data_IF_390134730648
#
_entry.id   IF_390134730648
#
_cell.length_a   1.000
_cell.length_b   1.000
_cell.length_c   1.000
_cell.angle_alpha   90.00
_cell.angle_beta   90.00
_cell.angle_gamma   90.00
#
_symmetry.space_group_name_H-M   'P 1'
#
loop_
_entity.id
_entity.type
_entity.pdbx_description
1 polymer ?
#
# COMPACT_ATOMS: atom_id res chain seq x y z
N UNK A 1 4.98 16.38 8.48
CA UNK A 1 6.58 15.91 8.59
C UNK A 1 7.03 15.27 7.17
N UNK A 2 7.37 15.80 6.16
CA UNK A 2 8.27 14.64 4.95
C UNK A 2 9.39 14.65 5.90
N UNK A 3 9.62 13.31 6.27
CA UNK A 3 11.59 13.40 6.58
C UNK A 3 11.94 12.74 5.25
N UNK A 4 13.14 13.46 5.34
CA UNK A 4 14.08 13.71 3.95
C UNK A 4 14.61 11.93 4.31
N UNK A 5 13.95 11.21 3.31
CA UNK A 5 13.92 9.59 3.08
C UNK A 5 15.60 9.10 2.39
N UNK A 6 16.51 9.81 3.13
CA UNK A 6 17.51 9.76 2.21
C UNK A 6 17.92 7.98 2.11
N UNK A 7 18.06 7.69 0.66
CA UNK A 7 18.63 6.52 0.10
C UNK A 7 19.33 5.30 1.48
N UNK A 8 18.51 4.28 1.40
CA UNK A 8 19.50 3.12 2.90
C UNK A 8 20.63 3.03 2.02
N UNK A 9 21.83 3.05 3.27
CA UNK A 9 23.04 2.60 2.36
C UNK A 9 23.52 1.93 3.37
N UNK A 10 23.64 0.71 3.13
CA UNK A 10 24.22 -0.25 4.67
C UNK A 10 25.52 -0.28 4.52
N UNK A 11 26.47 0.45 3.99
CA UNK A 11 27.71 1.06 4.97
C UNK A 11 27.45 2.30 6.24
N UNK A 12 26.82 2.71 5.66
CA UNK A 12 26.49 4.20 6.65
C UNK A 12 25.58 3.99 7.65
N UNK A 13 25.29 2.70 7.41
CA UNK A 13 23.65 2.54 8.97
C UNK A 13 24.15 0.84 9.43
N UNK A 14 25.27 0.05 8.98
CA UNK A 14 26.09 -0.60 9.93
C UNK A 14 26.68 0.07 10.92
N UNK A 15 26.38 0.13 11.88
CA UNK A 15 26.92 0.86 13.06
C UNK A 15 27.69 0.10 14.13
N UNK A 16 28.21 -1.05 14.02
CA UNK A 16 28.48 -1.59 14.97
C UNK A 16 30.29 -2.43 14.24
N UNK A 17 31.28 -1.60 14.98
CA UNK A 17 32.50 -2.23 15.11
C UNK A 17 32.62 -3.01 16.07
N UNK A 18 33.56 -3.80 15.64
CA UNK A 18 33.56 -4.97 16.20
C UNK A 18 35.32 -4.17 17.05
N UNK A 19 35.05 -4.58 18.19
CA UNK A 19 36.58 -4.75 18.91
C UNK A 19 37.56 -5.70 19.18
N UNK A 20 37.18 -6.36 18.53
CA UNK A 20 38.11 -8.14 18.65
C UNK A 20 38.87 -8.15 17.50
N UNK A 21 39.97 -8.53 17.53
CA UNK A 21 41.01 -8.88 16.93
C UNK A 21 40.59 -10.08 15.83
N UNK A 22 39.28 -10.53 16.34
CA UNK A 22 39.14 -11.44 14.94
C UNK A 22 38.32 -11.29 14.18
N UNK A 23 37.32 -10.06 14.00
CA UNK A 23 36.64 -9.11 13.19
C UNK A 23 34.96 -9.67 13.77
N UNK A 24 35.20 -10.94 14.18
CA UNK A 24 33.51 -11.04 15.21
C UNK A 24 32.69 -9.76 15.49
N UNK A 25 31.28 -9.94 15.55
CA UNK A 25 30.07 -9.17 16.08
C UNK A 25 30.23 -9.61 17.26
N UNK A 26 29.85 -8.69 18.18
CA UNK A 26 29.42 -9.47 19.68
C UNK A 26 27.87 -9.05 19.73
N UNK A 27 27.45 -7.88 19.01
CA UNK A 27 25.80 -7.18 19.00
C UNK A 27 25.36 -7.92 18.06
N UNK A 28 24.05 -8.26 18.60
CA UNK A 28 23.07 -9.11 18.25
C UNK A 28 22.57 -8.37 16.87
N UNK A 29 22.52 -6.91 17.01
CA UNK A 29 22.05 -5.99 16.36
C UNK A 29 23.00 -6.02 14.84
N UNK A 30 24.04 -5.95 15.13
CA UNK A 30 25.00 -5.89 13.77
C UNK A 30 25.13 -7.26 12.97
N UNK A 31 24.75 -8.37 13.80
CA UNK A 31 25.16 -9.86 13.26
C UNK A 31 24.30 -9.70 12.61
N UNK A 32 22.64 -9.63 12.68
CA UNK A 32 21.30 -9.46 12.57
C UNK A 32 21.27 -8.62 10.71
N UNK A 33 22.19 -7.29 11.31
CA UNK A 33 22.27 -6.64 10.31
C UNK A 33 23.17 -7.08 9.16
N UNK A 34 23.93 -7.76 8.94
CA UNK A 34 24.68 -8.52 8.64
C UNK A 34 24.11 -9.81 7.79
N UNK A 35 23.22 -10.54 8.04
CA UNK A 35 22.53 -11.02 7.91
C UNK A 35 21.73 -11.04 7.06
N UNK A 36 21.15 -9.88 6.89
CA UNK A 36 19.90 -9.36 6.02
C UNK A 36 20.58 -8.48 4.91
N UNK A 37 22.24 -8.11 5.25
CA UNK A 37 22.81 -7.27 4.28
C UNK A 37 22.88 -9.01 2.95
N UNK A 38 23.71 -9.59 3.70
CA UNK A 38 24.23 -10.58 2.63
C UNK A 38 22.76 -11.51 2.03
N UNK A 39 21.93 -11.18 2.45
CA UNK A 39 20.49 -11.78 1.96
C UNK A 39 20.33 -11.45 0.47
N UNK A 40 20.14 -12.29 0.17
CA UNK A 40 20.10 -12.02 -2.08
C UNK A 40 18.38 -12.21 -2.00
N UNK A 41 17.59 -11.95 -2.69
CA UNK A 41 15.92 -11.57 -2.94
C UNK A 41 16.00 -13.16 -3.98
N UNK A 42 15.35 -14.14 -3.66
CA UNK A 42 15.25 -14.84 -4.82
C UNK A 42 14.45 -14.65 -6.13
N UNK A 43 13.77 -13.31 -5.93
CA UNK A 43 12.92 -12.88 -7.01
C UNK A 43 13.53 -11.47 -7.17
N UNK A 44 14.70 -11.01 -7.17
CA UNK A 44 15.40 -10.11 -7.79
C UNK A 44 15.45 -9.98 -9.10
N UNK A 45 14.85 -8.73 -9.59
CA UNK A 45 14.60 -8.59 -11.05
C UNK A 45 15.88 -8.92 -11.64
N UNK A 46 16.09 -8.99 -12.60
CA UNK A 46 17.72 -9.01 -13.37
C UNK A 46 17.51 -8.36 -14.89
N UNK A 47 18.23 -7.57 -15.06
CA UNK A 47 17.84 -6.62 -16.40
C UNK A 47 18.33 -7.70 -17.43
N UNK A 48 18.10 -7.42 -18.78
CA UNK A 48 18.10 -8.29 -20.08
C UNK A 48 17.12 -9.81 -19.89
N UNK A 49 16.02 -10.05 -18.95
CA UNK A 49 15.64 -11.25 -19.25
C UNK A 49 14.70 -11.02 -20.61
N UNK A 50 14.71 -11.80 -21.03
CA UNK A 50 13.49 -11.93 -22.07
C UNK A 50 12.17 -12.27 -21.75
N UNK A 51 11.19 -11.77 -23.03
CA UNK A 51 9.80 -11.49 -22.53
C UNK A 51 9.43 -12.98 -21.91
N UNK A 52 9.55 -14.17 -22.11
CA UNK A 52 9.01 -15.57 -21.61
C UNK A 52 9.95 -15.63 -20.20
N UNK A 53 11.27 -15.14 -19.91
CA UNK A 53 11.37 -15.05 -18.74
C UNK A 53 10.79 -14.16 -17.55
N UNK A 54 10.46 -13.04 -18.16
CA UNK A 54 10.30 -12.29 -17.57
C UNK A 54 8.89 -12.53 -17.05
N UNK A 55 7.98 -13.07 -17.69
CA UNK A 55 6.58 -13.79 -17.53
C UNK A 55 6.85 -14.94 -16.18
N UNK A 56 7.83 -15.78 -16.79
CA UNK A 56 8.08 -16.44 -15.91
C UNK A 56 8.40 -16.10 -14.13
N UNK A 57 9.22 -15.11 -14.08
CA UNK A 57 9.79 -14.02 -12.77
C UNK A 57 8.50 -13.54 -12.48
N UNK A 58 7.48 -13.13 -12.90
CA UNK A 58 6.37 -12.43 -12.85
C UNK A 58 5.94 -13.45 -11.94
N UNK A 59 5.33 -14.86 -12.49
CA UNK A 59 4.67 -15.51 -12.12
C UNK A 59 5.22 -16.31 -10.50
N UNK A 60 6.71 -16.60 -10.89
CA UNK A 60 7.20 -16.60 -9.04
C UNK A 60 7.20 -15.81 -8.41
N UNK A 61 6.84 -13.93 -8.27
CA UNK A 61 6.64 -13.12 -7.59
C UNK A 61 5.27 -13.32 -6.95
N UNK A 62 4.29 -13.38 -7.74
CA UNK A 62 3.11 -13.70 -7.46
C UNK A 62 2.88 -15.21 -6.55
N UNK A 63 3.50 -16.75 -6.72
CA UNK A 63 3.34 -17.43 -5.81
C UNK A 63 4.04 -17.07 -4.68
N UNK A 64 5.20 -16.36 -4.41
CA UNK A 64 5.71 -16.14 -3.26
C UNK A 64 4.63 -15.04 -2.52
N UNK A 65 4.54 -14.17 -3.42
CA UNK A 65 3.46 -12.57 -2.42
C UNK A 65 1.55 -13.54 -2.46
N UNK A 66 1.81 -14.62 -2.85
CA UNK A 66 0.50 -15.31 -2.41
C UNK A 66 0.98 -16.21 -1.09
N UNK A 67 1.76 -16.84 -1.02
CA UNK A 67 2.27 -17.51 0.27
C UNK A 67 2.94 -16.45 1.37
N UNK A 68 3.29 -15.49 1.08
CA UNK A 68 3.38 -14.38 2.57
C UNK A 68 2.35 -13.67 2.79
N UNK A 69 1.29 -13.31 2.02
CA UNK A 69 0.25 -12.68 2.38
C UNK A 69 -0.49 -13.67 3.03
N UNK A 70 -0.54 -15.23 2.72
CA UNK A 70 -1.41 -15.98 3.40
C UNK A 70 -3.27 -15.71 3.72
N UNK A 71 -3.72 -15.22 3.22
CA UNK A 71 -5.41 -15.11 2.50
C UNK A 71 -5.57 -15.96 3.22
N UNK A 72 -7.21 -16.00 3.97
CA UNK A 72 -7.84 -17.10 4.29
C UNK A 72 -8.48 -17.45 3.47
N UNK A 73 -8.91 -18.61 3.57
CA UNK A 73 -9.81 -18.83 2.68
C UNK A 73 -11.39 -18.62 2.84
N UNK A 74 -12.14 -17.66 2.01
CA UNK A 74 -13.14 -17.48 1.85
C UNK A 74 -14.52 -18.23 2.12
N UNK A 75 -14.80 -18.47 3.15
CA UNK A 75 -16.32 -18.85 3.32
C UNK A 75 -17.01 -18.05 3.03
N UNK A 76 -17.93 -18.56 2.32
CA UNK A 76 -19.16 -17.92 1.70
C UNK A 76 -19.71 -16.47 3.23
N UNK A 77 -19.15 -15.10 2.28
CA UNK A 77 -19.68 -13.94 3.07
C UNK A 77 -20.77 -13.35 2.91
N UNK A 78 -21.40 -12.83 3.47
CA UNK A 78 -22.78 -12.05 3.20
C UNK A 78 -22.26 -10.97 2.29
N UNK A 79 -23.36 -10.63 1.05
CA UNK A 79 -23.08 -9.44 0.48
C UNK A 79 -23.02 -8.38 1.15
N UNK A 80 -22.05 -7.47 0.57
CA UNK A 80 -21.85 -6.05 0.75
C UNK A 80 -23.35 -5.68 0.90
N UNK A 81 -23.42 -4.65 2.04
CA UNK A 81 -24.70 -3.60 2.25
C UNK A 81 -24.63 -2.68 1.61
N UNK A 82 -25.41 -1.60 1.28
CA UNK A 82 -25.16 -0.15 1.38
C UNK A 82 -26.42 0.48 2.43
N UNK A 83 -25.83 1.31 3.55
CA UNK A 83 -26.31 1.55 4.73
C UNK A 83 -26.47 3.00 4.77
N UNK A 84 -25.79 3.68 3.95
CA UNK A 84 -26.14 5.42 3.81
C UNK A 84 -26.21 5.34 2.38
N UNK A 85 -26.66 6.28 2.02
CA UNK A 85 -26.73 7.37 0.77
C UNK A 85 -26.89 8.72 1.08
N UNK A 86 -26.27 9.62 0.24
CA UNK A 86 -26.23 11.10 0.21
C UNK A 86 -25.88 11.43 -1.31
N UNK A 87 -26.58 12.37 -1.36
CA UNK A 87 -26.70 13.44 -2.70
C UNK A 87 -26.23 14.56 -2.11
N UNK A 88 -25.03 14.95 -2.93
CA UNK A 88 -24.16 15.90 -3.16
C UNK A 88 -23.81 16.41 -4.26
N UNK A 89 -23.11 17.64 -4.53
CA UNK A 89 -23.35 18.29 -5.39
C UNK A 89 -22.25 17.67 -6.56
N UNK A 90 -22.68 16.80 -7.33
CA UNK A 90 -22.36 16.55 -8.70
C UNK A 90 -22.28 15.09 -8.88
N UNK A 91 -22.20 14.33 -7.40
CA UNK A 91 -22.10 13.24 -7.09
C UNK A 91 -23.18 12.52 -5.96
N UNK A 92 -23.06 11.54 -5.86
CA UNK A 92 -23.55 10.74 -4.61
C UNK A 92 -22.32 9.97 -3.97
N UNK A 93 -23.13 10.14 -2.65
CA UNK A 93 -22.25 9.88 -1.69
C UNK A 93 -22.40 8.52 -1.36
N UNK A 94 -22.20 7.30 -0.73
CA UNK A 94 -22.81 5.69 0.25
C UNK A 94 -21.88 5.28 0.60
N UNK A 95 -22.24 4.71 1.89
CA UNK A 95 -21.50 4.42 2.73
C UNK A 95 -21.73 2.61 2.84
N UNK A 96 -21.21 1.49 2.68
CA UNK A 96 -20.98 0.38 2.21
C UNK A 96 -20.76 -1.04 3.84
N UNK A 97 -20.88 -1.66 4.11
CA UNK A 97 -20.90 -2.69 5.03
C UNK A 97 -20.34 -3.47 4.29
N UNK A 98 -19.36 -4.72 4.77
CA UNK A 98 -18.72 -5.99 4.07
C UNK A 98 -18.53 -6.58 5.54
N UNK A 99 -18.65 -7.98 5.65
CA UNK A 99 -18.13 -8.53 6.50
C UNK A 99 -17.46 -9.63 6.35
N UNK A 100 -15.64 -9.17 6.54
CA UNK A 100 -14.71 -10.36 5.59
C UNK A 100 -14.56 -11.15 6.69
N UNK A 101 -14.95 -11.57 8.03
CA UNK A 101 -14.66 -12.76 8.55
C UNK A 101 -15.93 -13.19 9.64
N UNK A 102 -16.40 -13.79 10.21
CA UNK A 102 -17.76 -14.08 11.36
C UNK A 102 -17.41 -13.43 11.82
N UNK A 103 -18.20 -12.72 12.47
CA UNK A 103 -18.36 -11.48 13.58
C UNK A 103 -17.98 -10.21 13.41
N UNK A 104 -17.38 -10.14 12.06
CA UNK A 104 -16.76 -8.59 11.96
C UNK A 104 -17.30 -8.11 10.90
N UNK A 105 -17.54 -6.39 10.81
CA UNK A 105 -17.68 -5.54 9.99
C UNK A 105 -16.77 -4.68 9.84
N UNK A 106 -16.34 -4.56 8.01
CA UNK A 106 -15.80 -3.33 7.57
C UNK A 106 -16.23 -2.62 6.38
N UNK A 107 -15.99 -1.18 6.72
CA UNK A 107 -17.16 -0.32 5.73
C UNK A 107 -16.04 0.61 4.52
N UNK A 108 -16.57 0.48 3.53
CA UNK A 108 -15.91 1.90 2.16
C UNK A 108 -16.68 3.19 1.76
N UNK A 109 -16.31 3.40 1.29
CA UNK A 109 -17.18 4.81 1.16
C UNK A 109 -17.06 4.80 -1.03
N UNK A 110 -18.52 4.53 -1.18
CA UNK A 110 -18.19 5.26 -3.14
C UNK A 110 -19.11 6.50 -3.61
N UNK A 111 -18.15 7.14 -4.04
CA UNK A 111 -18.81 8.03 -4.89
C UNK A 111 -19.20 7.97 -6.36
N UNK A 112 -20.05 7.98 -6.54
CA UNK A 112 -20.44 7.93 -7.99
C UNK A 112 -21.06 9.01 -8.64
N UNK A 113 -20.49 9.45 -10.23
CA UNK A 113 -21.02 10.98 -10.52
C UNK A 113 -22.44 10.84 -10.59
N UNK A 114 -22.97 11.53 -10.29
CA UNK A 114 -24.51 12.05 -10.15
C UNK A 114 -25.55 11.36 -11.69
N UNK A 115 -24.89 11.72 -12.81
CA UNK A 115 -25.35 11.24 -14.21
C UNK A 115 -24.48 10.15 -14.85
N UNK A 116 -24.72 8.69 -14.42
CA UNK A 116 -23.65 8.01 -14.87
C UNK A 116 -24.37 7.58 -16.32
N UNK A 117 -24.25 7.46 -17.79
CA UNK A 117 -24.08 7.10 -18.93
C UNK A 117 -23.71 6.25 -18.86
N UNK A 118 -23.87 4.65 -18.51
CA UNK A 118 -23.71 3.48 -18.77
C UNK A 118 -22.44 3.35 -17.80
N UNK A 119 -21.70 2.34 -18.24
CA UNK A 119 -20.13 1.73 -17.11
C UNK A 119 -19.06 2.65 -17.13
N UNK A 120 -18.31 3.01 -16.50
CA UNK A 120 -17.49 4.10 -16.36
C UNK A 120 -16.49 3.67 -15.65
N UNK A 121 -15.10 3.99 -15.76
CA UNK A 121 -13.78 3.21 -14.88
C UNK A 121 -13.95 3.74 -13.28
N UNK A 122 -13.74 2.75 -12.73
CA UNK A 122 -13.18 2.90 -11.31
C UNK A 122 -11.79 3.19 -11.04
N UNK A 123 -12.17 3.84 -9.71
CA UNK A 123 -10.77 4.11 -9.03
C UNK A 123 -10.65 3.48 -7.44
N UNK A 124 -9.78 2.14 -6.96
CA UNK A 124 -10.09 1.98 -6.09
C UNK A 124 -8.72 3.08 -5.27
N UNK A 125 -9.61 4.06 -3.67
CA UNK A 125 -8.43 5.02 -2.96
C UNK A 125 -7.72 4.53 -2.01
N UNK A 126 -6.10 3.83 -1.57
CA UNK A 126 -6.17 3.62 -0.69
C UNK A 126 -5.25 4.99 -0.14
N UNK A 127 -5.41 5.01 1.65
CA UNK A 127 -4.78 5.95 1.83
C UNK A 127 -3.83 5.67 2.50
N UNK A 128 -2.95 6.39 2.61
CA UNK A 128 -1.47 6.91 3.63
C UNK A 128 -1.85 6.68 5.14
N UNK A 129 -0.73 6.76 6.15
CA UNK A 129 -0.88 6.19 7.80
C UNK A 129 -1.39 7.59 8.01
N UNK A 130 -2.43 7.07 8.76
CA UNK A 130 -3.20 7.97 9.82
C UNK A 130 -4.40 8.74 9.06
N UNK A 131 -4.43 8.28 7.59
CA UNK A 131 -5.63 8.93 6.82
C UNK A 131 -6.67 7.80 6.75
N UNK A 132 -7.96 8.40 6.64
CA UNK A 132 -9.35 7.82 6.61
C UNK A 132 -10.07 7.80 5.55
N UNK A 133 -10.51 7.01 5.13
CA UNK A 133 -11.41 7.05 3.59
C UNK A 133 -12.34 8.50 3.92
N UNK A 134 -13.20 8.71 5.31
CA UNK A 134 -13.46 10.08 4.85
C UNK A 134 -12.81 11.03 4.68
N UNK A 135 -11.95 11.59 5.14
CA UNK A 135 -10.29 12.17 4.24
C UNK A 135 -10.31 12.01 2.65
N UNK A 136 -10.35 10.68 2.34
CA UNK A 136 -10.14 10.82 0.55
C UNK A 136 -11.38 11.23 0.22
N UNK A 137 -12.67 11.08 0.35
CA UNK A 137 -13.43 11.77 -0.03
C UNK A 137 -14.27 13.05 0.95
N UNK A 138 -13.46 13.77 1.10
CA UNK A 138 -13.97 15.38 1.71
C UNK A 138 -14.72 15.40 2.55
N UNK A 139 -14.51 14.27 3.65
CA UNK A 139 -15.98 14.72 4.77
C UNK A 139 -15.35 14.48 6.34
N UNK A 140 -15.65 15.18 6.93
CA UNK A 140 -15.18 15.07 8.35
C UNK A 140 -15.15 13.50 8.95
N UNK A 141 -13.66 13.19 9.48
CA UNK A 141 -13.64 11.60 9.96
C UNK A 141 -13.83 12.08 11.79
N UNK A 142 -13.91 10.35 11.83
CA UNK A 142 -14.57 10.22 13.34
C UNK A 142 -13.40 10.71 14.37
N UNK A 143 -12.08 11.46 14.30
CA UNK A 143 -11.47 12.26 14.88
C UNK A 143 -11.55 13.13 14.49
N UNK A 144 -11.73 14.26 15.01
CA UNK A 144 -12.04 15.82 15.19
C UNK A 144 -10.24 16.32 15.02
N UNK A 145 -9.62 15.95 15.80
CA UNK A 145 -8.16 16.50 15.76
C UNK A 145 -7.26 16.20 14.72
N UNK A 146 -7.65 15.30 13.86
CA UNK A 146 -6.64 14.77 12.17
C UNK A 146 -7.57 14.95 11.14
N UNK A 147 -8.54 15.88 11.45
CA UNK A 147 -9.67 16.57 10.23
C UNK A 147 -9.72 17.56 9.51
N UNK A 148 -8.02 18.45 9.89
CA UNK A 148 -7.96 19.75 9.72
C UNK A 148 -7.39 19.91 8.35
N UNK A 149 -7.33 18.60 7.59
CA UNK A 149 -7.08 18.50 5.61
C UNK A 149 -8.32 18.03 5.06
N UNK A 150 -9.61 17.47 5.75
CA UNK A 150 -10.29 17.01 5.11
C UNK A 150 -10.33 17.47 3.45
N UNK A 151 -10.53 18.92 3.52
CA UNK A 151 -10.95 19.77 2.91
C UNK A 151 -9.87 20.14 1.83
N UNK A 152 -8.79 19.48 2.34
CA UNK A 152 -7.53 19.70 1.26
C UNK A 152 -7.71 19.07 0.25
N UNK A 153 -7.66 19.74 -1.34
CA UNK A 153 -8.11 19.56 -2.53
C UNK A 153 -6.71 18.21 -3.04
N UNK A 154 -5.17 18.57 -2.02
CA UNK A 154 -4.41 17.51 -2.81
C UNK A 154 -5.14 16.24 -1.66
N UNK A 155 -5.29 15.74 -0.64
CA UNK A 155 -5.76 14.71 0.52
C UNK A 155 -7.06 13.76 -0.30
N UNK A 156 -8.19 14.78 -0.73
CA UNK A 156 -9.00 14.07 -1.44
C UNK A 156 -9.27 13.36 -2.73
N UNK A 157 -8.46 12.32 -2.65
CA UNK A 157 -8.12 12.06 -4.29
C UNK A 157 -9.26 11.53 -4.20
N UNK A 158 -10.09 10.45 -3.93
CA UNK A 158 -11.05 10.22 -4.40
C UNK A 158 -12.55 10.92 -5.02
N UNK A 159 -12.43 11.92 -3.80
CA UNK A 159 -13.62 13.42 -4.21
C UNK A 159 -12.83 13.73 -5.82
N UNK A 160 -11.51 13.83 -6.41
CA UNK A 160 -10.90 14.87 -7.39
C UNK A 160 -11.52 13.54 -8.44
N UNK A 161 -11.42 11.99 -8.17
CA UNK A 161 -11.40 10.92 -9.21
C UNK A 161 -13.23 11.19 -9.79
N UNK A 162 -14.01 11.55 -8.51
CA UNK A 162 -15.23 11.20 -9.30
C UNK A 162 -15.78 12.43 -9.62
N UNK A 163 -15.36 13.18 -9.64
CA UNK A 163 -15.41 14.99 -10.26
C UNK A 163 -14.64 14.87 -12.00
N UNK A 164 -13.89 13.93 -11.92
CA UNK A 164 -13.36 13.40 -13.32
C UNK A 164 -14.32 12.54 -13.62
N UNK A 165 -14.77 12.08 -13.71
CA UNK A 165 -16.51 10.81 -13.44
C UNK A 165 -15.82 9.43 -13.78
N UNK A 166 -14.96 9.19 -12.90
CA UNK A 166 -15.08 7.72 -12.28
C UNK A 166 -15.67 7.19 -10.87
N UNK A 167 -15.90 6.26 -10.82
CA UNK A 167 -16.52 6.19 -9.84
C UNK A 167 -15.41 5.33 -9.02
N UNK A 168 -15.13 6.57 -8.14
CA UNK A 168 -14.18 6.49 -7.00
C UNK A 168 -14.87 5.32 -5.46
N UNK A 169 -14.08 4.45 -4.97
CA UNK A 169 -14.03 4.18 -3.70
C UNK A 169 -12.70 4.37 -2.69
N UNK A 170 -13.09 4.63 -1.65
CA UNK A 170 -12.28 4.81 -0.49
C UNK A 170 -12.77 4.02 0.40
N UNK A 171 -11.10 3.47 1.13
CA UNK A 171 -11.18 2.47 1.77
C UNK A 171 -10.43 3.08 3.09
N UNK A 172 -10.72 2.29 4.53
CA UNK A 172 -9.24 2.39 5.77
C UNK A 172 -8.69 1.57 5.48
N UNK A 173 -7.21 2.05 5.49
CA UNK A 173 -6.30 0.86 6.07
C UNK A 173 -6.69 0.00 7.35
N UNK A 174 -6.40 -1.05 7.53
CA UNK A 174 -6.38 -1.93 8.86
C UNK A 174 -6.11 -1.30 9.95
N UNK A 175 -6.84 -1.41 10.73
CA UNK A 175 -6.74 -0.45 12.32
C UNK A 175 -6.24 0.69 12.03
N UNK A 176 -7.18 1.99 11.55
CA UNK A 176 -7.33 2.77 11.04
C UNK A 176 -8.89 3.61 11.17
N UNK A 177 -9.24 4.66 11.30
CA UNK A 177 -10.39 5.48 10.96
C UNK A 177 -11.50 4.71 11.71
N UNK A 178 -12.68 4.44 11.79
CA UNK A 178 -13.23 3.15 12.06
C UNK A 178 -12.77 1.60 12.20
N UNK A 179 -11.61 0.98 11.62
CA UNK A 179 -11.17 -0.04 12.23
C UNK A 179 -10.39 0.08 13.22
N UNK A 180 -10.21 1.56 13.77
CA UNK A 180 -9.17 1.61 14.89
C UNK A 180 -9.83 1.25 16.27
N UNK A 181 -9.54 0.85 17.31
CA UNK A 181 -9.59 0.78 19.02
C UNK A 181 -10.60 2.34 19.08
N UNK A 182 -11.29 2.30 20.42
CA UNK A 182 -11.95 2.94 20.59
C UNK A 182 -11.21 4.14 21.69
N UNK A 183 -9.97 3.41 22.40
CA UNK A 183 -9.35 4.20 23.22
C UNK A 183 -8.10 5.12 21.90
N UNK A 184 -8.40 4.67 21.02
CA UNK A 184 -7.53 5.31 20.09
C UNK A 184 -8.16 6.50 19.54
N UNK A 185 -9.12 6.87 19.64
CA UNK A 185 -9.65 7.82 19.13
C UNK A 185 -10.49 8.84 20.92
N UNK A 186 -10.00 8.00 21.91
CA UNK A 186 -10.34 9.42 23.34
C UNK A 186 -9.38 9.91 23.15
N UNK A 187 -8.27 8.92 22.75
CA UNK A 187 -6.81 9.86 22.84
C UNK A 187 -6.41 11.25 21.48
N UNK A 188 -7.57 11.05 20.49
CA UNK A 188 -7.00 11.76 19.45
C UNK A 188 -6.22 11.22 18.43
N UNK A 189 -6.49 9.79 18.41
CA UNK A 189 -5.61 9.26 17.28
C UNK A 189 -6.47 8.40 16.48
N UNK A 190 -6.14 8.06 15.39
CA UNK A 190 -7.46 7.50 14.45
C UNK A 190 -6.81 6.00 13.97
N UNK A 191 -5.72 5.61 14.43
CA UNK A 191 -5.17 4.14 13.85
C UNK A 191 -4.36 3.37 15.47
N UNK A 192 -4.21 2.21 15.12
CA UNK A 192 -3.63 1.68 15.88
C UNK A 192 -2.63 0.52 15.67
N UNK A 193 -1.87 1.10 14.43
CA UNK A 193 -1.38 -0.14 13.70
C UNK A 193 -0.33 -0.90 14.62
N UNK A 194 -0.02 -0.39 15.63
CA UNK A 194 1.67 -1.70 15.88
C UNK A 194 0.87 -2.46 17.09
N UNK A 195 -0.16 -2.05 17.50
CA UNK A 195 -0.86 -3.17 18.59
C UNK A 195 -1.51 -4.55 17.47
N UNK A 196 -2.19 -4.22 16.30
CA UNK A 196 -2.87 -5.17 15.68
C UNK A 196 -1.94 -5.24 14.90
N UNK A 197 -0.40 -4.84 14.40
CA UNK A 197 0.30 -5.74 13.97
C UNK A 197 1.20 -6.95 14.57
N UNK A 198 1.34 -6.70 16.29
CA UNK A 198 1.81 -7.66 16.99
C UNK A 198 0.73 -8.62 17.20
N UNK A 199 -0.21 -8.63 17.14
CA UNK A 199 -1.40 -9.72 17.29
C UNK A 199 -1.18 -10.52 16.04
N UNK A 200 -1.48 -10.17 14.77
CA UNK A 200 -1.35 -10.53 13.17
C UNK A 200 -0.36 -11.21 13.73
N UNK A 201 1.18 -10.93 14.33
CA UNK A 201 2.40 -12.00 13.85
C UNK A 201 2.19 -13.17 14.84
N UNK A 202 1.68 -13.30 15.99
CA UNK A 202 1.37 -14.18 16.90
C UNK A 202 0.04 -15.35 16.34
N UNK A 203 -0.25 -14.26 15.12
CA UNK A 203 -1.59 -15.53 14.24
C UNK A 203 -0.67 -16.09 13.02
N UNK A 204 1.00 -15.90 13.01
CA UNK A 204 1.75 -16.01 11.68
C UNK A 204 1.06 -15.27 10.26
N UNK A 205 0.48 -14.00 10.56
CA UNK A 205 -0.05 -12.94 9.66
C UNK A 205 0.93 -11.68 9.64
N UNK A 206 0.96 -10.93 8.79
CA UNK A 206 1.37 -9.93 8.59
C UNK A 206 -0.10 -8.65 8.92
N UNK A 207 0.37 -7.40 9.37
CA UNK A 207 -0.34 -6.31 8.49
C UNK A 207 -1.21 -5.96 7.22
N UNK A 208 0.22 -6.07 6.70
CA UNK A 208 0.20 -6.02 5.06
C UNK A 208 -0.67 -6.83 4.61
N UNK A 209 -0.78 -8.50 4.94
CA UNK A 209 -1.62 -9.55 4.38
C UNK A 209 -3.14 -9.49 4.79
N UNK A 210 -3.09 -9.03 5.88
CA UNK A 210 -4.69 -8.67 6.61
C UNK A 210 -4.99 -7.24 5.90
N UNK A 211 -4.61 -6.24 5.64
CA UNK A 211 -5.33 -5.25 5.00
C UNK A 211 -5.48 -5.57 3.30
N UNK A 212 -4.56 -6.06 2.53
CA UNK A 212 -4.67 -6.46 1.51
C UNK A 212 -5.71 -7.30 1.40
N UNK A 213 -5.81 -8.32 2.20
CA UNK A 213 -7.00 -9.11 2.23
C UNK A 213 -8.29 -8.14 2.13
N UNK A 214 -8.50 -7.33 2.64
CA UNK A 214 -9.70 -6.56 2.59
C UNK A 214 -10.03 -5.79 1.59
N UNK A 215 -9.01 -5.18 1.11
CA UNK A 215 -8.94 -4.34 -0.09
C UNK A 215 -9.36 -5.05 -1.16
N UNK A 216 -8.92 -6.62 -1.20
CA UNK A 216 -8.90 -7.62 -2.33
C UNK A 216 -10.88 -7.85 -2.27
N UNK A 217 -11.38 -8.11 -1.29
CA UNK A 217 -13.33 -7.84 -1.65
C UNK A 217 -13.43 -6.69 -1.52
N UNK A 218 -12.76 -5.41 -1.14
CA UNK A 218 -13.84 -4.38 -2.13
C UNK A 218 -13.56 -4.33 -3.78
N UNK A 219 -11.93 -4.92 -3.95
CA UNK A 219 -11.67 -5.33 -4.96
C UNK A 219 -12.56 -6.15 -6.09
N UNK A 220 -13.32 -6.52 -5.49
CA UNK A 220 -14.19 -8.04 -5.83
C UNK A 220 -15.68 -7.30 -6.02
N UNK A 221 -15.98 -6.67 -5.26
CA UNK A 221 -17.30 -6.33 -5.33
C UNK A 221 -17.12 -4.94 -6.18
N UNK A 222 -16.05 -4.50 -6.52
CA UNK A 222 -16.51 -3.36 -7.48
C UNK A 222 -16.36 -3.84 -8.86
N UNK A 223 -15.82 -4.74 -9.12
CA UNK A 223 -15.46 -5.71 -10.47
C UNK A 223 -17.39 -6.53 -10.63
N UNK A 224 -17.81 -6.37 -9.51
CA UNK A 224 -18.92 -7.08 -9.50
C UNK A 224 -20.30 -5.84 -10.11
N UNK A 225 -20.18 -4.92 -9.80
CA UNK A 225 -20.90 -3.49 -10.09
C UNK A 225 -21.20 -3.33 -11.44
N UNK A 226 -22.20 -3.24 -12.22
CA UNK A 226 -22.81 -3.32 -13.42
C UNK A 226 -21.90 -1.83 -13.84
N UNK A 227 -21.96 -0.86 -13.51
CA UNK A 227 -21.96 0.57 -13.96
C UNK A 227 -20.22 1.03 -13.66
N UNK A 228 -19.27 -0.09 -13.03
CA UNK A 228 -18.17 -0.21 -13.37
C UNK A 228 -17.54 -0.78 -14.68
N UNK A 229 -16.77 -0.21 -15.30
CA UNK A 229 -15.80 -1.02 -16.35
C UNK A 229 -14.92 -1.58 -16.01
N UNK A 230 -15.15 -3.21 -15.24
CA UNK A 230 -14.30 -4.29 -14.88
C UNK A 230 -12.89 -3.90 -15.51
N UNK A 231 -12.98 -3.79 -16.78
CA UNK A 231 -11.35 -3.95 -17.95
C UNK A 231 -10.84 -2.57 -17.56
N UNK A 232 -11.08 -1.73 -16.54
CA UNK A 232 -10.79 -0.08 -16.58
C UNK A 232 -10.79 0.41 -14.89
N UNK A 233 -10.17 -0.74 -13.83
CA UNK A 233 -10.11 -0.01 -12.61
C UNK A 233 -8.68 0.30 -12.76
N UNK A 234 -8.55 1.44 -11.40
CA UNK A 234 -7.55 1.64 -11.26
C UNK A 234 -7.09 1.68 -9.56
N UNK A 235 -5.65 1.39 -8.97
CA UNK A 235 -5.60 1.39 -7.96
C UNK A 235 -4.69 2.88 -7.74
N UNK A 236 -5.58 3.60 -6.72
CA UNK A 236 -4.34 4.91 -6.21
C UNK A 236 -4.01 4.98 -4.80
N UNK A 237 -3.07 4.10 -4.46
CA UNK A 237 -2.65 4.44 -3.10
C UNK A 237 -1.57 5.34 -2.83
N UNK A 238 -1.73 6.24 -1.44
CA UNK A 238 -0.86 7.15 -1.19
C UNK A 238 0.26 6.87 0.10
N UNK A 239 1.17 7.07 -0.11
CA UNK A 239 2.48 6.74 1.24
C UNK A 239 1.73 5.26 1.45
N UNK A 240 1.65 5.02 2.42
CA UNK A 240 1.34 3.26 3.57
C UNK A 240 -0.04 2.60 2.50
N UNK A 241 -0.53 3.12 1.55
CA UNK A 241 -1.71 2.61 0.64
C UNK A 241 -0.89 2.27 -0.68
N UNK A 242 0.39 2.32 -0.51
CA UNK A 242 0.95 2.20 -1.66
C UNK A 242 1.33 0.77 -1.79
N UNK A 243 1.81 0.16 -0.36
CA UNK A 243 1.87 -1.04 -0.08
C UNK A 243 0.69 -2.41 -0.51
N UNK A 244 -0.29 -2.36 0.12
CA UNK A 244 -1.65 -3.20 -0.32
C UNK A 244 -1.68 -2.87 -1.70
N UNK A 245 -1.93 -2.08 -1.93
CA UNK A 245 -1.54 -1.63 -3.54
C UNK A 245 -1.18 -2.21 -4.49
N UNK A 246 1.21 -2.64 -4.16
CA UNK A 246 1.58 -3.53 -5.06
C UNK A 246 0.80 -4.80 -4.71
N UNK A 247 0.64 -5.53 -3.50
CA UNK A 247 0.22 -6.89 -3.22
C UNK A 247 -1.35 -6.75 -4.32
N UNK A 248 -2.27 -6.02 -4.34
CA UNK A 248 -3.50 -6.12 -5.22
C UNK A 248 -3.12 -6.70 -6.83
N UNK A 249 -2.02 -5.51 -7.02
CA UNK A 249 -1.38 -5.21 -8.76
C UNK A 249 -0.56 -6.35 -8.77
N UNK A 250 0.20 -7.26 -7.79
CA UNK A 250 0.64 -8.88 -8.14
C UNK A 250 -0.84 -9.89 -8.14
N UNK A 251 -1.39 -9.64 -7.33
CA UNK A 251 -2.54 -10.49 -6.99
C UNK A 251 -3.53 -10.76 -8.02
N UNK A 252 -4.15 -9.77 -8.38
CA UNK A 252 -4.93 -9.47 -9.60
C UNK A 252 -4.28 -8.86 -10.83
N UNK A 253 -4.61 -9.60 -12.15
CA UNK A 253 -4.02 -9.40 -13.40
C UNK A 253 -4.73 -8.45 -13.96
N UNK A 254 -6.20 -8.32 -13.95
CA UNK A 254 -6.61 -7.73 -14.12
C UNK A 254 -7.41 -6.38 -14.09
N UNK A 255 -6.19 -5.50 -13.05
CA UNK A 255 -6.29 -4.77 -12.66
C UNK A 255 -5.65 -3.45 -13.74
N UNK A 256 -5.97 -2.18 -14.33
CA UNK A 256 -6.00 -1.81 -15.67
C UNK A 256 -4.41 -0.57 -15.31
N UNK A 257 -4.52 0.07 -14.27
CA UNK A 257 -3.22 0.68 -14.05
C UNK A 257 -3.80 1.05 -12.53
N UNK A 258 -2.25 1.94 -11.99
CA UNK A 258 -1.68 2.22 -10.52
C UNK A 258 -1.00 3.71 -10.68
N UNK A 259 -1.50 3.99 -10.12
CA UNK A 259 -0.92 5.31 -9.41
C UNK A 259 -0.51 5.22 -8.18
N UNK A 260 1.10 5.50 -7.92
CA UNK A 260 1.89 5.40 -7.34
C UNK A 260 2.01 6.51 -6.41
N UNK A 261 1.50 7.26 -5.10
CA UNK A 261 1.73 8.59 -4.87
C UNK A 261 2.58 8.49 -3.31
N UNK A 262 3.95 7.72 -3.34
CA UNK A 262 5.15 7.66 -2.53
C UNK A 262 6.73 7.25 -3.15
N UNK A 263 7.44 7.87 -2.73
CA UNK A 263 8.53 7.22 -2.58
C UNK A 263 8.95 5.50 -3.07
N UNK A 264 9.64 5.16 -3.61
CA UNK A 264 10.35 3.56 -3.93
C UNK A 264 10.93 3.65 -3.11
N UNK A 265 10.92 2.35 -2.16
CA UNK A 265 11.58 2.29 -0.58
C UNK A 265 11.96 0.74 -1.17
N UNK A 266 13.36 0.36 -0.52
CA UNK A 266 14.04 -0.38 -0.38
C UNK A 266 13.43 -1.18 0.24
N UNK A 267 13.17 -2.54 0.55
CA UNK A 267 12.68 -3.58 2.05
C UNK A 267 13.72 -3.54 3.05
N UNK A 268 15.17 -3.64 2.79
CA UNK A 268 15.88 -2.95 3.43
C UNK A 268 16.24 -1.60 4.53
N UNK A 269 15.87 -0.69 3.66
CA UNK A 269 15.67 0.87 4.09
C UNK A 269 14.40 0.75 5.24
N UNK A 270 13.37 0.24 4.65
CA UNK A 270 12.11 0.12 5.69
C UNK A 270 12.58 -1.33 7.33
N UNK A 271 13.41 -1.67 6.88
CA UNK A 271 13.90 -3.06 8.39
C UNK A 271 14.98 -2.11 9.05
N UNK A 272 15.62 -0.87 8.13
CA UNK A 272 16.58 -0.67 9.52
C UNK A 272 16.61 1.03 9.68
N UNK A 273 15.96 1.47 8.51
CA UNK A 273 15.98 3.04 8.46
C UNK A 273 14.30 3.20 9.76
N UNK A 274 13.19 2.72 9.06
CA UNK A 274 12.00 3.24 9.28
C UNK A 274 11.33 2.36 10.82
N UNK A 275 12.39 1.52 11.30
CA UNK A 275 12.07 0.95 12.52
C UNK A 275 13.09 0.93 13.70
N UNK A 276 14.18 1.39 13.21
CA UNK A 276 15.56 1.91 14.02
C UNK A 276 14.75 3.12 14.86
N UNK A 277 14.53 2.67 16.13
CA UNK A 277 14.83 3.83 17.34
C UNK A 277 15.59 5.29 17.09
N UNK A 278 15.23 6.32 16.88
CA UNK A 278 15.86 8.10 16.42
C UNK A 278 16.73 7.80 17.57
N UNK A 279 17.91 8.27 18.07
CA UNK A 279 18.78 8.44 18.39
C UNK A 279 18.26 10.15 19.78
N UNK A 280 17.46 10.72 19.26
CA UNK A 280 17.14 12.11 19.63
C UNK A 280 15.57 11.50 20.63
N UNK A 281 15.08 10.97 19.93
CA UNK A 281 13.17 10.62 20.43
C UNK A 281 14.00 9.14 21.27
N UNK A 282 14.54 8.13 21.62
CA UNK A 282 14.55 7.22 22.56
C UNK A 282 12.93 6.66 22.39
N UNK A 283 12.67 6.52 21.29
CA UNK A 283 11.03 5.72 21.24
C UNK A 283 11.05 4.82 19.77
N UNK A 284 10.83 3.56 19.63
CA UNK A 284 10.52 3.33 19.02
C UNK A 284 9.78 3.98 18.13
N UNK A 285 9.63 3.77 16.07
CA UNK A 285 8.95 4.69 15.86
C UNK A 285 7.66 4.46 15.75
N UNK A 286 6.62 4.98 16.36
CA UNK A 286 5.19 4.58 16.59
C UNK A 286 4.68 4.03 15.10
N UNK A 287 4.06 3.07 15.15
CA UNK A 287 3.82 2.25 14.03
C UNK A 287 4.22 1.82 12.95
N UNK A 288 5.52 1.40 13.15
CA UNK A 288 6.75 0.71 12.24
C UNK A 288 6.61 -0.42 11.78
N UNK A 289 5.99 -1.52 13.04
CA UNK A 289 5.95 -2.53 12.82
C UNK A 289 5.21 -2.99 11.75
N UNK A 290 4.02 -2.65 11.49
CA UNK A 290 2.99 -2.49 10.41
C UNK A 290 4.18 -2.99 8.92
N UNK A 291 5.17 -2.45 8.57
CA UNK A 291 5.93 -2.64 7.32
C UNK A 291 7.09 -3.80 7.45
N UNK A 292 6.44 -4.28 8.63
CA UNK A 292 7.28 -5.56 8.53
C UNK A 292 6.50 -7.26 8.02
N UNK A 293 7.20 -6.99 7.20
CA UNK A 293 6.60 -9.07 7.08
C UNK A 293 7.74 -10.00 6.86
N UNK A 294 7.00 -10.81 7.40
CA UNK A 294 8.00 -12.16 7.97
C UNK A 294 8.38 -13.06 6.51
N UNK A 295 9.92 -12.59 6.35
CA UNK A 295 10.07 -13.28 5.26
C UNK A 295 10.25 -12.51 3.91
N UNK A 296 10.08 -11.70 3.82
CA UNK A 296 9.72 -10.50 2.91
C UNK A 296 10.85 -10.60 2.05
N UNK A 297 12.33 -10.56 2.32
CA UNK A 297 13.36 -9.72 2.14
C UNK A 297 14.19 -11.21 1.20
N UNK A 298 13.66 -11.92 1.86
CA UNK A 298 13.92 -13.86 1.35
C UNK A 298 13.02 -13.94 -0.30
N UNK A 299 12.42 -13.01 -0.52
CA UNK A 299 11.32 -13.17 -1.80
C UNK A 299 11.56 -12.32 -2.64
N UNK A 300 11.92 -10.84 -2.41
CA UNK A 300 12.01 -9.81 -3.23
C UNK A 300 11.90 -8.35 -2.88
N UNK A 301 13.03 -7.21 -2.96
CA UNK A 301 12.78 -6.09 -2.59
C UNK A 301 11.18 -5.24 -3.49
N UNK A 302 11.12 -4.59 -2.52
CA UNK A 302 9.62 -3.38 -2.89
C UNK A 302 9.81 -3.07 -4.68
N UNK A 303 11.04 -2.52 -4.87
CA UNK A 303 11.11 -2.16 -6.31
C UNK A 303 10.99 -3.17 -7.44
N UNK A 304 11.19 -4.56 -7.08
CA UNK A 304 10.79 -5.74 -7.75
C UNK A 304 9.62 -5.71 -8.07
N UNK A 305 8.33 -5.79 -6.67
CA UNK A 305 7.31 -6.05 -6.64
C UNK A 305 7.01 -4.95 -7.46
N UNK A 306 7.09 -3.63 -7.46
CA UNK A 306 6.51 -2.58 -8.85
C UNK A 306 6.95 -2.86 -9.80
N UNK A 307 8.30 -3.20 -10.23
CA UNK A 307 8.30 -3.94 -11.21
C UNK A 307 7.63 -5.28 -12.45
N UNK A 308 7.30 -5.93 -11.51
CA UNK A 308 6.46 -6.72 -11.60
C UNK A 308 4.99 -5.91 -12.12
N UNK A 309 4.45 -5.57 -11.89
CA UNK A 309 3.14 -4.82 -12.41
C UNK A 309 3.53 -4.49 -13.66
N UNK A 310 4.53 -4.50 -14.51
CA UNK A 310 4.99 -4.00 -15.84
C UNK A 310 3.91 -5.52 -16.75
N UNK A 311 3.21 -5.02 -18.04
CA UNK A 311 3.33 -3.90 -18.91
C UNK A 311 2.27 -2.92 -18.20
N UNK A 312 1.60 -2.99 -17.15
CA UNK A 312 0.63 -2.46 -17.19
C UNK A 312 0.68 -0.19 -16.81
N UNK A 313 0.01 0.38 -17.18
CA UNK A 313 -0.10 1.47 -16.67
C UNK A 313 0.72 1.73 -14.91
N UNK A 314 1.81 2.90 -14.72
CA UNK A 314 1.99 3.35 -13.59
C UNK A 314 2.70 4.59 -13.64
N UNK A 315 2.13 5.29 -12.82
CA UNK A 315 2.14 6.79 -12.85
C UNK A 315 3.16 7.02 -11.66
N UNK A 316 4.36 7.72 -11.51
CA UNK A 316 4.71 7.88 -9.49
C UNK A 316 4.47 9.33 -9.47
N UNK A 317 3.64 9.94 -8.39
CA UNK A 317 3.36 11.12 -8.39
C UNK A 317 4.31 11.08 -6.84
N UNK A 318 4.72 12.09 -6.17
CA UNK A 318 5.40 12.71 -5.05
C UNK A 318 6.60 11.66 -4.64
N UNK A 319 7.61 12.76 -4.14
CA UNK A 319 8.44 11.64 -2.94
C UNK A 319 9.72 11.38 -3.70
N UNK A 320 9.58 10.45 -5.05
CA UNK A 320 10.64 10.04 -5.57
C UNK A 320 11.41 10.42 -6.80
N UNK A 321 11.56 11.68 -6.70
CA UNK A 321 12.43 12.35 -7.76
C UNK A 321 13.87 11.80 -7.73
N UNK A 322 14.17 11.75 -6.81
CA UNK A 322 16.00 10.64 -6.27
C UNK A 322 15.88 10.00 -6.06
N UNK A 323 14.89 8.92 -6.28
CA UNK A 323 15.10 7.72 -6.44
C UNK A 323 15.35 6.76 -7.74
N UNK A 324 16.02 5.87 -7.44
CA UNK A 324 16.53 4.74 -8.63
C UNK A 324 15.52 4.31 -9.00
N UNK A 325 14.55 4.71 -10.52
CA UNK A 325 13.80 3.62 -11.01
C UNK A 325 14.09 3.12 -12.35
N UNK A 326 15.86 3.10 -12.12
CA UNK A 326 15.99 2.07 -13.28
C UNK A 326 15.79 0.81 -13.69
N UNK A 327 15.47 -0.44 -12.21
CA UNK A 327 15.00 -1.28 -12.13
C UNK A 327 13.73 -1.53 -12.78
N UNK A 328 12.64 -0.29 -12.62
CA UNK A 328 11.04 -0.12 -13.15
C UNK A 328 11.47 -0.21 -14.26
N UNK A 329 12.08 1.12 -14.88
CA UNK A 329 12.37 1.17 -16.26
C UNK A 329 12.58 0.05 -17.08
N UNK A 330 13.94 -0.98 -16.42
CA UNK A 330 14.01 -1.83 -17.25
C UNK A 330 13.17 -3.24 -17.40
N UNK A 331 12.53 -3.45 -16.20
CA UNK A 331 11.29 -3.90 -16.03
C UNK A 331 10.44 -4.04 -17.69
N UNK A 332 10.06 -2.49 -17.61
CA UNK A 332 8.69 -2.19 -18.36
C UNK A 332 8.92 -2.06 -19.93
N UNK A 333 10.90 -2.37 -19.90
CA UNK A 333 11.10 -2.64 -21.16
C UNK A 333 11.38 -3.67 -21.84
N UNK A 334 11.67 -5.03 -20.75
CA UNK A 334 11.77 -5.96 -20.72
C UNK A 334 10.39 -7.12 -21.00
N UNK A 335 8.97 -6.33 -20.75
CA UNK A 335 7.89 -6.85 -21.01
C UNK A 335 7.19 -6.94 -22.78
N UNK A 336 8.02 -6.35 -23.97
CA UNK A 336 8.08 -6.14 -24.61
C UNK A 336 6.69 -5.74 -25.40
N UNK A 337 6.25 -4.36 -24.25
CA UNK A 337 5.23 -3.53 -24.71
C UNK A 337 5.82 -1.89 -24.24
N UNK A 338 5.23 -0.92 -25.64
CA UNK A 338 5.48 0.27 -25.15
C UNK A 338 5.69 1.19 -23.65
N UNK A 339 6.67 1.42 -23.12
CA UNK A 339 6.61 2.29 -21.47
C UNK A 339 5.08 2.78 -21.47
N UNK A 340 4.78 2.09 -20.20
CA UNK A 340 3.86 2.90 -19.81
C UNK A 340 3.82 3.20 -18.62
N UNK A 341 5.14 3.85 -18.90
CA UNK A 341 5.39 4.63 -16.97
C UNK A 341 5.70 6.18 -16.98
N UNK A 342 5.22 6.56 -16.42
CA UNK A 342 5.24 8.14 -16.07
C UNK A 342 5.50 8.87 -14.48
N UNK A 343 6.79 9.25 -14.82
CA UNK A 343 7.16 10.25 -13.82
C UNK A 343 6.69 11.83 -13.51
N UNK A 344 5.77 11.64 -12.87
CA UNK A 344 5.63 13.09 -12.83
C UNK A 344 6.07 14.27 -11.59
N UNK A 345 7.04 15.06 -12.19
CA UNK A 345 7.41 16.06 -10.98
C UNK A 345 6.47 17.00 -10.92
N UNK A 346 5.99 16.82 -9.11
CA UNK A 346 4.68 18.00 -8.93
C UNK A 346 6.01 19.19 -8.26
N UNK A 347 5.51 20.57 -8.80
CA UNK A 347 5.84 21.87 -8.76
C UNK A 347 6.41 21.51 -7.69
N UNK A 348 7.38 22.03 -6.90
CA UNK A 348 7.69 22.59 -5.59
C UNK A 348 7.79 23.40 -5.32
N UNK A 349 6.17 24.18 -4.57
CA UNK A 349 6.07 25.32 -4.25
C UNK A 349 5.61 25.51 -3.00
#
# INVERSE_FOLDING_TARGET
MVGNSQNYQPEKHAVVKSDRGDGRLLSTYAIVHEMLKDTHPQYAYRSGMSAQEFTQWQDGVRAAMVEIMKFPEIKRQPSPVCVKTEKKEGYILEKWEFYPFPKSVSTFLVLKPEHLKGAVPGVLCIPGSGRTKEGLVGEPGICDKLTEDYNNPKVSMALNMVKEGYVAVAVDNAAAGEASDLECYDKGWNYDYDVVSRFLLELGWSWLGYTSYLDMQVLNWMKAQSYIRKDRIVISGFSLGTEPMMVLGVLDKDIYAFVYNDFLCQTQERAVVMTKPDKENRRPFPNSIRHLIPGYWRYFNFPDVVASLAPRPIIFTEGGLDRDFRLVQSAYAASGKPVSYTHLTLPTT
#
